data_IF_185083407379
#
_entry.id   IF_185083407379
#
_cell.length_a   1.000
_cell.length_b   1.000
_cell.length_c   1.000
_cell.angle_alpha   90.00
_cell.angle_beta   90.00
_cell.angle_gamma   90.00
#
_symmetry.space_group_name_H-M   'P 1'
#
loop_
_entity.id
_entity.type
_entity.pdbx_description
1 polymer ?
#
# COMPACT_ATOMS: atom_id res chain seq x y z
N UNK A 1 -21.16 -2.16 -2.72
CA UNK A 1 -20.05 -3.16 -3.05
C UNK A 1 -18.81 -2.75 -1.50
N UNK A 2 -18.74 -1.38 -1.28
CA UNK A 2 -17.38 -1.19 -0.29
C UNK A 2 -18.00 -2.17 0.82
N UNK A 3 -19.32 -1.80 1.10
CA UNK A 3 -20.17 -2.47 2.64
C UNK A 3 -19.53 -4.05 2.52
N UNK A 4 -20.00 -4.86 1.11
CA UNK A 4 -19.86 -6.20 1.17
C UNK A 4 -18.36 -6.78 1.01
N UNK A 5 -17.48 -5.87 0.47
CA UNK A 5 -16.00 -6.55 0.33
C UNK A 5 -15.42 -6.57 2.09
N UNK A 6 -15.94 -5.38 3.05
CA UNK A 6 -15.69 -4.92 4.07
C UNK A 6 -16.15 -6.38 4.99
N UNK A 7 -17.25 -6.80 4.70
CA UNK A 7 -17.85 -7.92 5.46
C UNK A 7 -17.16 -9.40 4.48
N UNK A 8 -16.61 -9.43 3.80
CA UNK A 8 -16.08 -10.40 3.41
C UNK A 8 -14.83 -10.41 3.78
N UNK A 9 -14.49 -9.40 3.93
CA UNK A 9 -12.85 -9.19 4.79
C UNK A 9 -13.28 -9.57 6.15
N UNK A 10 -14.21 -9.38 6.62
CA UNK A 10 -13.94 -9.62 8.31
C UNK A 10 -14.83 -11.09 8.52
N UNK A 11 -15.17 -11.86 7.70
CA UNK A 11 -15.54 -13.27 7.57
C UNK A 11 -14.10 -13.83 6.98
N UNK A 12 -13.75 -13.41 6.13
CA UNK A 12 -12.49 -14.13 6.09
C UNK A 12 -11.11 -14.35 6.98
N UNK A 13 -11.21 -13.06 7.93
CA UNK A 13 -10.34 -13.03 8.87
C UNK A 13 -10.50 -13.80 10.02
N UNK A 14 -11.95 -13.97 10.47
CA UNK A 14 -12.82 -14.62 10.95
C UNK A 14 -12.67 -16.80 10.61
N UNK A 15 -12.66 -16.70 10.07
CA UNK A 15 -12.61 -17.79 9.25
C UNK A 15 -10.87 -18.15 9.41
N UNK A 16 -10.65 -17.55 9.08
CA UNK A 16 -8.87 -18.02 9.20
C UNK A 16 -8.32 -17.71 10.82
N UNK A 17 -9.11 -17.12 11.52
CA UNK A 17 -8.66 -17.29 13.13
C UNK A 17 -9.30 -18.29 13.56
N UNK A 18 -10.50 -18.97 13.42
CA UNK A 18 -10.75 -20.04 13.93
C UNK A 18 -10.46 -21.52 13.22
N UNK A 19 -9.85 -21.40 12.00
CA UNK A 19 -9.38 -22.59 11.61
C UNK A 19 -8.13 -23.01 12.42
N UNK A 20 -7.54 -21.76 12.40
CA UNK A 20 -5.96 -21.53 13.38
C UNK A 20 -5.97 -21.96 14.63
N UNK A 21 -6.91 -21.45 14.99
CA UNK A 21 -7.41 -22.08 17.22
C UNK A 21 -7.29 -23.54 16.95
N UNK A 22 -8.45 -23.58 15.86
CA UNK A 22 -8.70 -25.18 16.14
C UNK A 22 -7.65 -26.27 15.83
N UNK A 23 -6.96 -26.20 14.74
CA UNK A 23 -5.21 -26.53 14.77
C UNK A 23 -4.53 -26.69 15.62
N UNK A 24 -4.17 -25.81 16.26
CA UNK A 24 -4.17 -25.28 17.69
C UNK A 24 -4.59 -26.31 19.07
N UNK A 25 -5.66 -26.02 19.22
CA UNK A 25 -5.90 -26.73 20.17
C UNK A 25 -6.07 -28.72 20.24
N UNK A 26 -6.35 -29.14 19.17
CA UNK A 26 -5.99 -30.56 18.07
C UNK A 26 -4.33 -30.16 18.81
N UNK A 27 -3.36 -29.93 18.50
CA UNK A 27 -2.24 -30.44 18.90
C UNK A 27 -1.92 -29.75 20.44
N UNK A 28 -2.70 -29.04 21.04
CA UNK A 28 -2.09 -28.76 23.00
C UNK A 28 -3.13 -30.06 23.20
N UNK A 29 -3.88 -30.79 23.19
CA UNK A 29 -4.90 -31.92 23.57
C UNK A 29 -3.93 -33.30 23.75
N UNK A 30 -2.67 -33.21 22.33
CA UNK A 30 -1.73 -34.34 22.48
C UNK A 30 -0.65 -33.96 23.74
N UNK A 31 -1.02 -32.91 24.03
CA UNK A 31 0.75 -32.52 24.82
C UNK A 31 0.89 -32.70 26.43
N UNK A 32 -0.81 -32.77 27.14
CA UNK A 32 -1.14 -33.11 28.09
C UNK A 32 -0.54 -32.22 29.84
N UNK A 33 -0.18 -30.80 29.31
CA UNK A 33 0.23 -30.04 30.26
C UNK A 33 -0.78 -28.97 30.73
N UNK A 34 -0.68 -28.47 32.07
CA UNK A 34 -1.34 -27.80 33.38
C UNK A 34 -1.49 -26.44 32.53
N UNK A 35 -2.71 -26.06 33.01
CA UNK A 35 -3.79 -24.74 32.34
C UNK A 35 -2.84 -23.35 32.70
N UNK A 36 -2.13 -23.38 33.96
CA UNK A 36 -1.04 -22.40 34.73
C UNK A 36 0.44 -21.73 33.29
N UNK A 37 0.66 -22.90 32.45
CA UNK A 37 1.66 -22.83 31.12
C UNK A 37 0.75 -21.97 30.20
N UNK A 38 -0.26 -22.10 29.93
CA UNK A 38 -1.02 -21.68 28.33
C UNK A 38 -0.62 -20.12 28.49
N UNK A 39 -0.82 -19.05 29.45
CA UNK A 39 -1.24 -18.01 28.97
C UNK A 39 0.32 -17.05 28.92
N UNK A 40 1.69 -18.13 29.11
CA UNK A 40 2.95 -17.42 28.72
C UNK A 40 2.90 -17.60 27.33
N UNK A 41 1.92 -19.20 27.01
CA UNK A 41 2.08 -19.86 25.98
C UNK A 41 1.93 -18.76 24.40
N UNK A 42 0.63 -18.02 24.90
CA UNK A 42 0.15 -17.22 23.92
C UNK A 42 1.20 -15.93 23.12
N UNK A 43 1.22 -15.66 23.98
CA UNK A 43 3.07 -14.51 23.68
C UNK A 43 3.64 -15.07 22.98
N UNK A 44 3.93 -16.08 23.49
CA UNK A 44 5.37 -17.07 23.19
C UNK A 44 5.47 -17.59 21.37
N UNK A 45 4.04 -17.82 21.55
CA UNK A 45 3.24 -18.21 20.40
C UNK A 45 2.96 -16.80 18.87
N UNK A 46 2.63 -15.91 19.42
CA UNK A 46 2.34 -14.51 19.01
C UNK A 46 3.58 -14.28 18.55
N UNK A 47 5.16 -14.05 19.24
CA UNK A 47 5.84 -13.68 18.75
C UNK A 47 6.97 -14.75 17.73
N UNK A 48 6.49 -16.17 18.24
CA UNK A 48 7.28 -16.94 16.83
C UNK A 48 6.80 -17.21 15.61
N UNK A 49 5.00 -16.79 15.64
CA UNK A 49 4.43 -16.41 14.35
C UNK A 49 4.64 -15.32 13.53
N UNK A 50 5.18 -13.94 14.15
CA UNK A 50 5.69 -12.53 14.10
C UNK A 50 7.22 -13.31 13.56
N UNK A 51 7.99 -13.96 14.18
CA UNK A 51 9.44 -14.06 14.02
C UNK A 51 9.63 -15.28 12.50
N UNK A 52 8.52 -15.86 12.44
CA UNK A 52 8.19 -16.51 11.40
C UNK A 52 8.02 -16.08 9.81
N UNK A 53 6.91 -15.02 10.02
CA UNK A 53 6.56 -13.91 9.00
C UNK A 53 7.08 -13.18 8.26
N UNK A 54 8.46 -12.40 9.70
CA UNK A 54 9.37 -11.37 8.98
C UNK A 54 10.43 -12.41 8.29
N UNK A 55 10.93 -13.66 9.01
CA UNK A 55 11.74 -14.59 8.07
C UNK A 55 11.27 -14.62 6.34
N UNK A 56 9.80 -15.00 6.38
CA UNK A 56 9.26 -15.27 5.39
C UNK A 56 9.25 -14.04 4.21
N UNK A 57 9.12 -12.98 5.05
CA UNK A 57 8.63 -11.62 4.01
C UNK A 57 10.55 -11.21 3.86
N UNK A 58 11.10 -11.67 4.75
CA UNK A 58 13.06 -11.11 4.15
C UNK A 58 13.29 -12.07 3.19
N UNK A 59 12.82 -13.56 3.30
CA UNK A 59 13.12 -14.27 2.42
C UNK A 59 12.87 -14.37 0.77
N UNK A 60 11.46 -13.51 0.84
CA UNK A 60 11.05 -13.12 -0.56
C UNK A 60 11.61 -12.27 -1.23
N UNK A 61 11.72 -11.10 -0.23
CA UNK A 61 11.83 -9.60 -0.67
C UNK A 61 13.82 -9.89 -1.05
N UNK A 62 14.27 -10.61 -0.59
CA UNK A 62 15.86 -11.05 -0.87
C UNK A 62 15.73 -11.89 -2.36
N UNK A 63 14.82 -12.66 -2.26
CA UNK A 63 14.68 -13.82 -3.41
C UNK A 63 14.10 -12.91 -4.74
N UNK A 64 13.45 -12.10 -4.62
CA UNK A 64 12.58 -10.93 -5.42
C UNK A 64 13.89 -9.47 -6.02
N UNK A 65 14.78 -9.64 -4.89
CA UNK A 65 16.20 -8.58 -5.17
C UNK A 65 17.01 -9.70 -6.32
N UNK A 66 17.38 -10.66 -5.56
CA UNK A 66 18.15 -11.68 -6.67
C UNK A 66 17.54 -11.71 -8.09
N UNK A 67 15.88 -12.14 -8.46
CA UNK A 67 15.60 -12.68 -9.42
C UNK A 67 15.52 -11.22 -10.35
N UNK A 68 15.13 -9.53 -9.57
CA UNK A 68 14.97 -8.90 -10.27
C UNK A 68 16.65 -8.35 -10.78
N UNK A 69 17.38 -8.51 -10.34
CA UNK A 69 18.97 -8.56 -10.96
C UNK A 69 19.33 -9.29 -12.05
N UNK A 70 19.25 -10.65 -11.99
CA UNK A 70 19.14 -11.16 -13.07
C UNK A 70 18.40 -10.66 -14.39
N UNK A 71 17.18 -10.41 -13.86
CA UNK A 71 16.38 -10.51 -15.47
C UNK A 71 16.48 -8.56 -15.85
N UNK A 72 16.91 -8.46 -15.10
CA UNK A 72 17.72 -6.77 -15.27
C UNK A 72 18.57 -6.79 -16.14
N UNK A 73 19.43 -7.46 -16.04
CA UNK A 73 20.62 -8.04 -16.77
C UNK A 73 20.56 -8.22 -17.75
N UNK A 74 19.54 -9.33 -18.00
CA UNK A 74 19.22 -9.97 -19.29
C UNK A 74 17.89 -8.57 -19.91
N UNK A 75 17.70 -7.87 -19.50
CA UNK A 75 16.86 -7.25 -19.94
C UNK A 75 15.19 -7.57 -20.12
N UNK A 76 14.93 -8.42 -19.77
CA UNK A 76 13.88 -9.04 -19.72
C UNK A 76 12.83 -8.49 -19.08
N UNK A 77 11.55 -8.42 -19.47
CA UNK A 77 10.44 -7.51 -18.79
C UNK A 77 10.03 -8.04 -17.76
N UNK A 78 10.38 -9.36 -17.13
CA UNK A 78 9.79 -10.09 -15.99
C UNK A 78 10.72 -9.17 -14.82
N UNK A 79 11.75 -8.47 -15.08
CA UNK A 79 12.21 -7.81 -14.32
C UNK A 79 11.20 -6.70 -13.46
N UNK A 80 10.51 -6.34 -14.18
CA UNK A 80 9.38 -4.88 -14.20
C UNK A 80 8.42 -5.71 -13.01
N UNK A 81 8.43 -7.28 -12.74
CA UNK A 81 7.59 -7.45 -11.35
C UNK A 81 8.42 -7.53 -10.46
N UNK A 82 9.72 -8.42 -10.29
CA UNK A 82 10.48 -8.28 -8.94
C UNK A 82 11.08 -7.47 -8.79
N UNK A 83 11.25 -5.90 -9.69
CA UNK A 83 11.74 -4.94 -9.26
C UNK A 83 10.18 -3.94 -8.25
N UNK A 84 9.45 -4.52 -8.73
CA UNK A 84 7.62 -4.16 -8.09
C UNK A 84 7.82 -4.47 -6.91
N UNK A 85 7.84 -5.42 -6.93
CA UNK A 85 8.11 -6.92 -5.47
C UNK A 85 9.12 -6.25 -4.29
N UNK A 86 9.99 -5.65 -4.91
CA UNK A 86 11.26 -5.45 -4.43
C UNK A 86 11.16 -3.66 -4.02
N UNK A 87 10.46 -2.94 -4.45
CA UNK A 87 10.19 -1.59 -4.35
C UNK A 87 8.71 -1.05 -3.75
N UNK A 88 8.13 -2.29 -3.52
CA UNK A 88 6.41 -2.01 -3.01
C UNK A 88 6.26 -1.75 -1.50
N UNK A 89 7.10 -2.36 -0.55
CA UNK A 89 7.19 -2.16 0.52
C UNK A 89 7.37 -0.94 1.17
N UNK A 90 8.33 -0.30 0.66
CA UNK A 90 8.70 1.34 0.70
C UNK A 90 7.35 2.27 0.08
N UNK A 91 6.19 1.85 -0.46
CA UNK A 91 5.63 2.70 -0.85
C UNK A 91 4.46 2.09 0.20
N UNK A 92 4.50 1.15 0.62
CA UNK A 92 3.27 0.69 1.76
C UNK A 92 3.87 1.56 3.26
N UNK A 93 4.48 1.72 3.62
CA UNK A 93 5.28 2.20 4.72
C UNK A 93 5.09 3.78 4.71
N UNK A 94 5.35 4.24 4.03
CA UNK A 94 5.58 6.29 3.33
C UNK A 94 3.93 6.17 3.43
N UNK A 95 2.78 5.16 2.72
CA UNK A 95 1.26 5.39 2.77
C UNK A 95 0.79 5.42 4.19
N UNK A 96 1.00 4.37 4.71
CA UNK A 96 0.88 3.96 6.11
C UNK A 96 1.22 5.40 7.18
N UNK A 97 2.58 5.75 7.30
CA UNK A 97 2.88 6.77 7.77
C UNK A 97 2.12 8.13 7.62
N UNK A 98 1.70 8.31 5.90
CA UNK A 98 0.66 9.35 5.87
C UNK A 98 -0.77 8.88 6.14
N UNK A 99 -1.05 7.71 5.95
CA UNK A 99 -2.00 7.79 6.56
C UNK A 99 -2.73 8.17 8.57
N UNK A 100 -1.33 8.53 9.20
CA UNK A 100 -1.19 8.55 10.29
C UNK A 100 -2.18 10.29 10.69
N UNK A 101 -2.27 11.25 9.41
CA UNK A 101 -2.55 12.49 9.39
C UNK A 101 -3.76 12.60 8.84
N UNK A 102 -4.86 11.34 8.62
CA UNK A 102 -6.28 11.53 8.11
C UNK A 102 -6.78 11.96 9.63
N UNK A 103 -7.70 12.96 9.36
CA UNK A 103 -8.17 12.95 10.54
C UNK A 103 -7.87 13.76 11.85
N UNK A 104 -6.29 14.09 11.46
CA UNK A 104 -5.50 15.33 12.19
C UNK A 104 -6.11 17.11 12.53
N UNK A 105 -6.77 17.23 11.02
CA UNK A 105 -6.99 18.44 10.42
C UNK A 105 -5.29 18.86 10.09
N UNK A 106 -5.23 20.62 9.03
CA UNK A 106 -4.57 21.28 8.95
C UNK A 106 -4.63 22.42 9.73
N UNK A 107 -2.62 22.84 10.43
CA UNK A 107 -2.56 23.56 11.47
C UNK A 107 -3.21 23.21 12.67
N UNK A 108 -2.99 24.40 14.05
CA UNK A 108 -3.15 24.43 15.34
C UNK A 108 -4.31 24.66 15.58
N UNK A 109 -5.70 24.53 14.93
CA UNK A 109 -6.60 24.54 14.79
C UNK A 109 -7.93 23.74 14.41
N UNK A 110 -7.28 22.53 14.05
CA UNK A 110 -7.94 21.63 13.29
C UNK A 110 -9.04 21.90 12.12
N UNK A 111 -8.70 22.78 11.33
CA UNK A 111 -9.28 23.08 10.41
C UNK A 111 -9.33 22.20 9.22
N UNK A 112 -10.41 21.45 8.64
CA UNK A 112 -10.29 20.59 7.56
C UNK A 112 -9.98 18.85 8.13
N UNK A 113 -10.45 19.01 9.74
CA UNK A 113 -10.12 17.61 10.17
C UNK A 113 -11.69 16.41 9.50
N UNK A 114 -12.60 16.58 8.77
CA UNK A 114 -12.96 16.01 7.76
C UNK A 114 -12.11 15.89 6.36
N UNK A 115 -11.39 15.67 6.09
CA UNK A 115 -10.37 15.62 4.93
C UNK A 115 -9.45 14.51 5.29
N UNK A 116 -9.34 13.41 4.42
CA UNK A 116 -7.99 12.15 4.59
C UNK A 116 -7.26 12.87 3.88
N UNK A 117 -6.08 13.54 4.78
CA UNK A 117 -5.18 14.71 4.22
C UNK A 117 -3.95 13.78 4.18
N UNK A 118 -3.74 12.36 4.70
CA UNK A 118 -2.57 11.65 4.23
C UNK A 118 -3.29 10.98 3.06
N UNK A 119 -4.22 10.49 2.89
CA UNK A 119 -4.45 9.91 1.59
C UNK A 119 -4.42 10.29 0.68
N UNK A 120 -5.02 11.70 0.42
CA UNK A 120 -5.20 12.98 -0.41
C UNK A 120 -3.54 13.38 -1.16
N UNK A 121 -2.25 13.29 0.03
CA UNK A 121 -1.42 13.47 -0.09
C UNK A 121 -0.28 12.44 -0.84
N UNK A 122 -0.96 11.36 0.16
CA UNK A 122 -0.45 9.73 -1.01
C UNK A 122 -0.76 9.90 -2.60
N UNK A 123 -1.86 10.30 -2.92
CA UNK A 123 -2.04 9.66 -4.18
C UNK A 123 -1.99 11.09 -5.33
N UNK A 124 -1.70 12.13 -4.58
CA UNK A 124 -1.06 13.36 -5.40
C UNK A 124 0.43 12.85 -5.16
N UNK A 125 0.79 12.95 -4.41
CA UNK A 125 2.11 12.36 -4.56
C UNK A 125 2.92 11.59 -5.38
N UNK A 126 2.09 10.27 -5.33
CA UNK A 126 2.31 9.58 -6.49
C UNK A 126 2.18 10.20 -8.02
N UNK A 127 1.14 10.45 -8.18
CA UNK A 127 0.85 11.06 -9.37
C UNK A 127 1.97 11.71 -9.79
N UNK A 128 2.56 12.66 -9.04
CA UNK A 128 3.53 13.76 -9.44
C UNK A 128 4.85 12.93 -9.95
N UNK A 129 5.13 11.63 -9.34
CA UNK A 129 6.36 11.19 -9.16
C UNK A 129 6.51 9.97 -10.09
N UNK A 130 4.81 9.76 -10.69
CA UNK A 130 4.43 8.86 -11.64
C UNK A 130 5.18 10.05 -12.93
N UNK A 131 3.91 10.95 -13.37
CA UNK A 131 4.67 11.58 -14.25
C UNK A 131 6.21 12.31 -14.57
N UNK A 132 7.22 12.12 -13.28
CA UNK A 132 7.86 12.45 -13.51
C UNK A 132 9.55 11.52 -14.05
N UNK A 133 9.33 10.75 -13.81
CA UNK A 133 9.17 9.30 -14.56
C UNK A 133 9.56 8.56 -15.20
N UNK A 134 7.66 9.03 -16.25
CA UNK A 134 7.60 8.78 -17.29
C UNK A 134 8.32 9.77 -18.44
N UNK A 135 8.55 10.92 -17.71
CA UNK A 135 9.40 12.04 -18.45
C UNK A 135 10.67 11.26 -18.91
N UNK A 136 10.93 11.35 -17.95
CA UNK A 136 12.96 10.56 -17.84
C UNK A 136 12.94 9.82 -18.35
N UNK A 137 12.00 8.30 -18.26
CA UNK A 137 11.84 7.52 -19.08
C UNK A 137 11.97 7.68 -20.57
N UNK A 138 11.12 8.39 -21.31
CA UNK A 138 11.17 9.37 -22.45
C UNK A 138 12.37 9.87 -22.88
N UNK A 139 13.07 10.66 -22.00
CA UNK A 139 14.01 11.66 -21.93
C UNK A 139 15.25 10.52 -22.64
N UNK A 140 15.62 9.49 -21.86
CA UNK A 140 17.12 8.64 -21.50
C UNK A 140 16.45 7.51 -22.55
N UNK A 141 15.37 6.99 -22.79
CA UNK A 141 14.65 6.30 -23.87
C UNK A 141 16.20 4.80 -24.25
N UNK A 142 16.25 4.37 -23.10
CA UNK A 142 16.60 3.20 -22.84
C UNK A 142 15.95 2.28 -21.68
N UNK A 143 16.10 0.89 -22.93
CA UNK A 143 15.80 -0.40 -22.54
C UNK A 143 15.71 -0.63 -21.08
N UNK A 144 16.72 -0.48 -20.26
CA UNK A 144 17.08 -0.38 -18.91
C UNK A 144 16.27 0.09 -18.20
N UNK A 145 16.41 1.94 -18.56
CA UNK A 145 15.89 2.71 -17.76
C UNK A 145 14.46 2.48 -17.56
N UNK A 146 13.88 2.07 -19.17
CA UNK A 146 12.03 1.64 -19.11
C UNK A 146 11.83 0.81 -18.10
N UNK A 147 12.35 0.09 -17.97
CA UNK A 147 12.11 -1.38 -17.18
C UNK A 147 12.37 -1.30 -15.84
N UNK A 148 13.26 -0.26 -15.52
CA UNK A 148 13.27 -0.12 -13.56
C UNK A 148 12.09 1.26 -13.34
N UNK A 149 12.23 2.14 -14.58
CA UNK A 149 11.18 3.44 -14.02
C UNK A 149 9.71 2.38 -14.35
N UNK A 150 9.53 1.74 -14.86
CA UNK A 150 8.06 0.63 -14.51
C UNK A 150 8.07 -0.18 -14.02
N UNK A 151 8.93 -0.60 -13.15
CA UNK A 151 9.20 -1.21 -11.68
C UNK A 151 8.68 -0.54 -10.53
N UNK A 152 9.45 0.79 -10.93
CA UNK A 152 9.33 1.57 -9.57
C UNK A 152 7.75 2.16 -9.88
N UNK A 153 7.20 2.63 -10.86
CA UNK A 153 6.01 2.98 -10.93
C UNK A 153 4.77 1.82 -10.28
N UNK A 154 5.16 0.25 -11.24
CA UNK A 154 4.23 -0.63 -10.75
C UNK A 154 4.18 -0.87 -9.02
N UNK A 155 5.45 -1.16 -8.72
CA UNK A 155 5.68 -1.60 -7.33
C UNK A 155 5.20 -0.24 -6.40
N UNK A 156 6.48 0.87 -6.25
CA UNK A 156 6.47 1.66 -5.47
C UNK A 156 5.55 2.72 -5.41
N UNK A 157 4.75 3.24 -6.32
CA UNK A 157 3.71 4.11 -6.48
C UNK A 157 2.75 3.59 -6.91
N UNK A 158 2.69 2.54 -7.48
CA UNK A 158 1.53 1.51 -6.81
C UNK A 158 0.81 1.44 -5.63
N UNK A 159 1.77 0.86 -4.90
CA UNK A 159 1.71 0.73 -3.41
C UNK A 159 1.10 1.72 -2.44
N UNK A 160 2.22 2.88 -2.89
CA UNK A 160 1.80 4.57 -2.17
C UNK A 160 0.70 4.76 -2.50
N UNK A 161 0.04 5.06 -3.89
CA UNK A 161 -1.23 5.36 -4.14
C UNK A 161 -2.28 4.37 -3.77
N UNK A 162 -3.72 4.75 -3.11
CA UNK A 162 -4.82 3.98 -3.02
C UNK A 162 -5.85 4.67 -3.63
N UNK A 163 -7.04 3.84 -4.25
CA UNK A 163 -8.29 3.99 -4.99
C UNK A 163 -9.20 3.27 -3.75
N UNK A 164 -8.70 2.18 -2.92
CA UNK A 164 -9.94 1.68 -2.19
C UNK A 164 -10.17 2.17 -0.89
N UNK A 165 -8.93 2.86 -0.45
CA UNK A 165 -9.27 3.77 0.80
C UNK A 165 -9.66 4.93 0.44
N UNK A 166 -9.64 5.61 -0.54
CA UNK A 166 -10.27 6.80 -1.22
C UNK A 166 -11.32 6.63 -1.46
N UNK A 167 -12.17 5.49 -2.09
CA UNK A 167 -13.41 5.42 -2.31
C UNK A 167 -14.21 5.14 -0.87
N UNK A 168 -13.47 4.24 -0.34
CA UNK A 168 -14.11 3.89 1.14
C UNK A 168 -14.28 5.09 2.00
N UNK A 169 -13.42 6.10 1.84
CA UNK A 169 -13.70 7.44 3.11
C UNK A 169 -14.97 8.03 1.80
N UNK A 170 -14.54 8.55 0.77
CA UNK A 170 -15.73 9.47 0.02
C UNK A 170 -17.05 8.45 0.58
N UNK A 171 -17.31 7.56 0.28
CA UNK A 171 -18.58 6.36 0.68
C UNK A 171 -18.85 6.84 2.29
N UNK A 172 -17.42 6.61 3.35
CA UNK A 172 -18.27 6.85 5.15
C UNK A 172 -18.66 8.62 4.52
N UNK A 173 -18.13 9.46 3.70
CA UNK A 173 -18.51 11.11 4.06
C UNK A 173 -20.07 11.04 3.45
N UNK A 174 -20.45 9.82 2.77
CA UNK A 174 -21.91 9.82 1.58
C UNK A 174 -22.75 9.00 2.79
N UNK A 175 -22.44 8.10 3.40
CA UNK A 175 -23.27 7.41 4.53
C UNK A 175 -23.51 8.42 5.68
N UNK A 176 -22.61 9.30 5.80
CA UNK A 176 -22.83 10.06 7.31
C UNK A 176 -23.95 11.38 7.09
N UNK A 177 -24.07 11.40 5.50
CA UNK A 177 -25.16 12.97 5.25
C UNK A 177 -24.17 14.19 4.21
N UNK A 178 -23.10 13.82 4.37
CA UNK A 178 -21.98 15.01 4.31
C UNK A 178 -21.79 14.68 2.43
N UNK A 179 -22.54 14.74 1.88
CA UNK A 179 -22.67 14.17 0.36
C UNK A 179 -22.19 15.31 -0.18
N UNK A 180 -22.01 17.23 0.13
CA UNK A 180 -21.08 17.67 -0.35
C UNK A 180 -19.54 17.72 -0.27
N UNK A 181 -19.85 17.38 0.88
CA UNK A 181 -17.83 17.13 1.47
C UNK A 181 -17.25 15.68 0.59
N UNK A 182 -18.26 14.87 0.65
CA UNK A 182 -17.77 13.90 -0.54
C UNK A 182 -17.60 14.04 -2.07
N UNK A 183 -17.91 14.61 -2.82
CA UNK A 183 -17.89 15.57 -3.84
C UNK A 183 -16.71 16.29 -4.07
N UNK A 184 -16.55 17.39 -2.57
CA UNK A 184 -15.18 17.91 -2.71
C UNK A 184 -14.33 17.52 -2.66
N UNK A 185 -13.89 16.20 -1.70
CA UNK A 185 -13.24 14.99 -1.34
C UNK A 185 -12.51 14.56 -2.73
N UNK A 186 -13.70 14.33 -3.52
CA UNK A 186 -13.15 13.37 -5.24
C UNK A 186 -12.83 14.36 -6.22
N UNK A 187 -13.03 15.91 -5.77
CA UNK A 187 -12.25 17.25 -6.98
C UNK A 187 -10.76 17.23 -6.49
N UNK A 188 -10.84 17.93 -4.97
CA UNK A 188 -9.54 17.65 -4.58
C UNK A 188 -8.74 16.57 -4.59
N UNK A 189 -8.69 15.05 -4.50
CA UNK A 189 -7.96 14.44 -5.19
C UNK A 189 -7.82 14.48 -6.11
N UNK A 190 -9.13 14.02 -7.82
CA UNK A 190 -8.43 13.83 -8.87
C UNK A 190 -8.06 15.45 -9.26
N UNK A 191 -8.28 16.63 -9.56
CA UNK A 191 -8.13 17.82 -10.21
C UNK A 191 -6.56 17.79 -9.62
N UNK A 192 -6.46 18.49 -8.87
CA UNK A 192 -4.97 18.60 -8.93
C UNK A 192 -3.86 17.43 -9.13
N UNK A 193 -4.02 15.90 -8.78
CA UNK A 193 -3.83 14.92 -9.70
C UNK A 193 -3.17 15.03 -11.03
N UNK A 194 -4.39 15.01 -11.61
CA UNK A 194 -3.92 15.43 -12.72
C UNK A 194 -4.07 16.97 -13.53
N UNK A 195 -3.92 18.11 -12.74
CA UNK A 195 -3.28 19.28 -13.13
C UNK A 195 -1.71 19.08 -13.01
N UNK A 196 -1.61 18.10 -12.40
CA UNK A 196 0.10 18.41 -11.11
C UNK A 196 0.68 17.46 -12.63
N UNK A 197 0.16 16.48 -12.65
CA UNK A 197 0.31 15.43 -13.36
C UNK A 197 1.04 15.75 -14.67
N UNK A 198 -0.17 16.50 -15.22
CA UNK A 198 0.23 16.84 -16.82
C UNK A 198 1.53 17.92 -16.86
N UNK A 199 1.06 19.14 -15.52
CA UNK A 199 2.14 20.12 -15.70
C UNK A 199 3.32 19.66 -15.75
N UNK A 200 3.85 18.35 -14.61
CA UNK A 200 5.41 17.46 -14.59
C UNK A 200 5.26 17.42 -15.68
N UNK A 201 4.82 16.45 -16.49
CA UNK A 201 4.88 16.02 -17.82
C UNK A 201 5.27 16.74 -18.90
N UNK A 202 4.48 17.51 -19.41
CA UNK A 202 4.69 18.60 -20.80
C UNK A 202 5.67 19.79 -19.98
N UNK A 203 5.76 20.34 -18.94
CA UNK A 203 6.79 21.32 -19.11
C UNK A 203 8.06 21.14 -20.11
N UNK A 204 8.86 19.89 -19.57
CA UNK A 204 10.07 19.65 -19.89
C UNK A 204 9.86 19.47 -21.88
N UNK A 205 8.39 18.98 -22.39
CA UNK A 205 8.11 18.95 -23.67
C UNK A 205 8.14 20.18 -24.31
N UNK A 206 7.54 21.55 -23.36
CA UNK A 206 7.92 22.96 -24.27
C UNK A 206 8.64 23.50 -24.06
N UNK A 207 10.21 23.51 -23.20
CA UNK A 207 11.01 23.62 -23.15
C UNK A 207 12.53 23.33 -24.05
N UNK A 208 11.97 22.39 -24.87
CA UNK A 208 12.79 21.88 -25.83
C UNK A 208 12.12 22.96 -27.07
#
# INVERSE_FOLDING_TARGET
MVGISILVGVSSAEGLQSSCSGWFDKKSGKAGCSLKNLRVHSFGWHIMVMIVMILLWGFLWSLSGVLARTELDSLTNGAVVWLGCLVGPPGVWIRWYLARFNGQGLGRKGRLEWLPIGTLSANILAACIMAALATISKEVNTKRCSIIVSGVQFGFLGCLSTVSTFIAEVFAMWQSGHIGRAYAYTAITILPSFALGNLIYFVPLWTK
#
